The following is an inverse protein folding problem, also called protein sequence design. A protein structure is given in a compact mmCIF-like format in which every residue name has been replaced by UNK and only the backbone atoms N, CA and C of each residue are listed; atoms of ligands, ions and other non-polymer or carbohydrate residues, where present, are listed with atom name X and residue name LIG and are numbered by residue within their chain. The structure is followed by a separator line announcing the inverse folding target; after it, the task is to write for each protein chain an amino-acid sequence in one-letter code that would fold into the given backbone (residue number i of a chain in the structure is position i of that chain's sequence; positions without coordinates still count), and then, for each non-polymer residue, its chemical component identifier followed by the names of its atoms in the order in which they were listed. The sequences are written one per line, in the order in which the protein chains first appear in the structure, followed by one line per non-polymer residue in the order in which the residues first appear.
data_IF_710995937450
#
_entry.id   IF_710995937450
#
_cell.length_a   1.000
_cell.length_b   1.000
_cell.length_c   1.000
_cell.angle_alpha   90.00
_cell.angle_beta   90.00
_cell.angle_gamma   90.00
#
_symmetry.space_group_name_H-M   'P 1'
#
loop_
_entity.id
_entity.type
_entity.pdbx_description
1 polymer ?
#
# COMPACT_ATOMS: atom_id res chain seq x y z
N UNK A 1 -13.19 -15.42 3.49
CA UNK A 1 -12.29 -15.67 3.12
C UNK A 1 -10.67 -15.78 3.78
N UNK A 2 -10.19 -16.50 2.97
CA UNK A 2 -8.67 -17.34 3.93
C UNK A 2 -7.76 -16.57 4.36
N UNK A 3 -7.34 -17.01 5.43
CA UNK A 3 -5.95 -16.18 6.35
C UNK A 3 -5.41 -15.07 5.51
N UNK A 4 -4.77 -16.12 4.36
CA UNK A 4 -3.18 -15.87 4.01
C UNK A 4 -3.76 -15.04 2.73
N UNK A 5 -5.10 -14.66 2.47
CA UNK A 5 -5.54 -13.46 1.48
C UNK A 5 -5.64 -12.50 2.08
N UNK A 6 -6.33 -12.31 3.21
CA UNK A 6 -6.25 -11.02 4.13
C UNK A 6 -4.77 -10.92 4.76
N UNK A 7 -3.87 -11.16 5.09
CA UNK A 7 -2.77 -11.02 5.05
C UNK A 7 -1.94 -10.65 3.81
N UNK A 8 -2.37 -11.27 3.12
CA UNK A 8 -1.33 -10.86 1.81
C UNK A 8 -2.16 -9.21 1.19
N UNK A 9 -3.91 -9.05 1.18
CA UNK A 9 -3.94 -7.86 1.21
C UNK A 9 -3.67 -6.45 2.28
N UNK A 10 -3.38 -7.13 3.59
CA UNK A 10 -3.12 -6.39 4.57
C UNK A 10 -1.48 -5.61 4.30
N UNK A 11 -0.95 -6.37 4.27
CA UNK A 11 0.49 -6.22 3.56
C UNK A 11 0.41 -5.48 2.44
N UNK A 12 -0.03 -5.33 1.24
CA UNK A 12 -0.18 -4.83 0.88
C UNK A 12 -0.47 -3.22 0.66
N UNK A 13 -1.44 -3.50 1.92
CA UNK A 13 -2.33 -2.25 2.09
C UNK A 13 -0.95 -1.60 2.91
N UNK A 14 -0.42 -2.12 3.98
CA UNK A 14 0.75 -1.30 4.36
C UNK A 14 1.62 -0.73 4.34
N UNK A 15 2.14 -1.73 3.17
CA UNK A 15 3.50 -1.53 2.09
C UNK A 15 3.03 -0.15 1.21
N UNK A 16 2.00 -0.60 1.06
CA UNK A 16 1.52 1.18 -0.14
C UNK A 16 1.61 2.35 0.74
N UNK A 17 0.88 2.12 2.11
CA UNK A 17 0.60 3.21 3.00
C UNK A 17 1.92 3.71 3.31
N UNK A 18 2.90 2.89 3.73
CA UNK A 18 4.29 3.22 4.15
C UNK A 18 5.58 4.11 3.01
N UNK A 19 4.96 3.63 1.40
CA UNK A 19 5.17 4.30 -0.04
C UNK A 19 4.55 5.38 -0.12
N UNK A 20 3.16 5.61 0.62
CA UNK A 20 2.86 7.12 0.17
C UNK A 20 2.92 7.83 1.45
N UNK A 21 2.96 7.25 2.72
CA UNK A 21 3.48 8.31 3.64
C UNK A 21 5.14 8.87 3.46
N UNK A 22 5.51 8.38 2.70
CA UNK A 22 7.72 8.44 2.20
C UNK A 22 7.32 9.85 1.69
N UNK A 23 6.49 10.06 0.48
CA UNK A 23 6.24 10.82 -0.07
C UNK A 23 5.88 12.39 0.24
N UNK A 24 6.94 13.42 -0.16
CA UNK A 24 6.66 14.86 -0.04
C UNK A 24 5.24 15.25 -0.19
N UNK A 25 4.27 14.82 -1.39
CA UNK A 25 3.21 14.98 -1.85
C UNK A 25 1.84 14.41 -0.86
N UNK A 26 2.25 13.75 0.05
CA UNK A 26 1.35 12.82 1.16
C UNK A 26 0.50 14.28 1.99
N UNK A 27 -0.64 14.40 1.56
CA UNK A 27 -1.46 15.39 2.57
C UNK A 27 -2.10 14.76 3.77
N UNK A 28 -1.75 13.60 4.08
CA UNK A 28 -2.15 12.72 5.47
C UNK A 28 -1.47 13.61 6.56
N UNK A 29 0.25 13.58 6.68
CA UNK A 29 0.90 13.83 7.93
C UNK A 29 1.45 16.00 7.39
N UNK A 30 1.70 16.35 8.45
CA UNK A 30 2.28 17.27 8.63
C UNK A 30 3.35 17.29 7.97
N UNK A 31 4.36 16.57 8.62
CA UNK A 31 5.59 16.02 8.43
C UNK A 31 5.80 14.84 7.45
N UNK A 32 6.52 14.56 6.68
CA UNK A 32 6.77 13.18 5.87
C UNK A 32 7.27 12.00 6.71
N UNK A 33 7.20 10.82 6.56
CA UNK A 33 8.11 9.65 7.18
C UNK A 33 9.41 10.39 6.48
N UNK A 34 10.48 9.45 7.23
CA UNK A 34 12.03 9.62 6.79
C UNK A 34 11.89 8.52 5.26
N UNK A 35 12.30 8.92 4.43
CA UNK A 35 11.80 8.45 2.57
C UNK A 35 12.93 7.06 3.21
N UNK A 36 13.88 7.07 3.27
CA UNK A 36 14.98 5.67 3.35
C UNK A 36 13.65 4.51 4.05
N UNK A 37 13.92 3.91 5.47
CA UNK A 37 13.24 3.21 6.14
C UNK A 37 12.03 3.03 5.50
N UNK A 38 11.05 3.90 5.57
CA UNK A 38 9.56 3.81 5.13
C UNK A 38 9.34 3.27 3.67
N UNK A 39 10.16 3.48 3.02
CA UNK A 39 10.28 3.09 1.82
C UNK A 39 10.92 1.57 1.32
N UNK A 40 12.19 1.14 2.75
CA UNK A 40 12.93 -0.18 2.54
C UNK A 40 11.40 -0.78 3.07
N UNK A 41 10.57 -0.82 4.26
CA UNK A 41 9.76 -1.07 5.03
C UNK A 41 8.90 -1.40 4.30
N UNK A 42 8.43 -0.71 3.32
CA UNK A 42 7.34 -0.64 1.92
C UNK A 42 7.63 -1.66 0.50
N UNK A 43 8.97 -1.52 0.86
CA UNK A 43 9.15 -2.79 -0.44
C UNK A 43 8.85 -3.97 0.13
N UNK A 44 9.67 -4.87 1.43
CA UNK A 44 9.69 -6.01 2.14
C UNK A 44 8.20 -6.14 1.97
N UNK A 45 7.32 -5.57 2.89
CA UNK A 45 6.02 -5.56 2.56
C UNK A 45 5.24 -6.02 1.68
N UNK A 46 5.34 -5.11 0.45
CA UNK A 46 5.00 -5.68 -0.78
C UNK A 46 5.10 -6.81 -1.37
N UNK A 47 6.87 -7.11 -1.07
CA UNK A 47 7.49 -8.57 -1.68
C UNK A 47 6.60 -9.66 -0.76
N UNK A 48 6.58 -9.70 0.27
CA UNK A 48 5.91 -10.27 1.33
C UNK A 48 4.34 -10.44 0.48
N UNK A 49 3.51 -9.39 0.32
CA UNK A 49 2.16 -9.56 -0.02
C UNK A 49 1.94 -10.38 -1.32
N UNK A 50 3.32 -9.87 -2.65
CA UNK A 50 3.60 -11.11 -3.63
C UNK A 50 3.37 -12.28 -3.60
N UNK A 51 4.68 -12.43 -2.55
CA UNK A 51 4.54 -13.96 -2.08
C UNK A 51 3.30 -14.64 -1.32
N UNK A 52 2.39 -14.25 -0.85
CA UNK A 52 1.36 -14.89 -0.53
C UNK A 52 0.06 -14.89 -1.44
N UNK A 53 0.24 -13.84 -2.63
CA UNK A 53 -0.72 -13.94 -3.72
C UNK A 53 -0.03 -15.39 -4.89
N UNK A 54 1.38 -15.68 -4.65
CA UNK A 54 1.96 -16.51 -5.57
C UNK A 54 1.55 -18.04 -4.72
N UNK A 55 1.40 -17.95 -3.29
CA UNK A 55 0.78 -19.42 -2.32
C UNK A 55 -0.66 -19.50 -2.87
N UNK A 56 -1.34 -18.90 -3.30
CA UNK A 56 -2.92 -18.92 -3.44
C UNK A 56 -3.02 -18.91 -4.72
N UNK A 57 -2.15 -18.90 -6.03
CA UNK A 57 -2.81 -18.44 -7.07
C UNK A 57 -1.27 -19.03 -8.03
N UNK A 58 -1.71 -19.49 -9.47
CA UNK A 58 -0.56 -19.58 -10.46
C UNK A 58 0.04 -18.17 -10.35
N UNK A 59 1.33 -18.07 -10.96
CA UNK A 59 2.17 -16.95 -10.99
C UNK A 59 1.96 -15.58 -11.81
N UNK A 60 1.17 -16.11 -13.11
CA UNK A 60 0.80 -15.10 -13.80
C UNK A 60 -1.04 -14.33 -13.05
N UNK A 61 -1.43 -15.52 -13.01
CA UNK A 61 -3.13 -14.73 -11.65
C UNK A 61 -2.27 -13.74 -10.67
N UNK A 62 -1.85 -14.17 -9.89
CA UNK A 62 -1.02 -13.71 -8.53
C UNK A 62 -0.05 -12.23 -8.70
N UNK A 63 0.27 -11.82 -9.72
CA UNK A 63 1.07 -10.89 -10.64
C UNK A 63 0.18 -10.03 -11.01
N UNK A 64 -0.76 -10.49 -11.68
CA UNK A 64 -1.95 -9.44 -12.12
C UNK A 64 -2.73 -8.80 -11.00
N UNK A 65 -3.24 -9.88 -9.74
CA UNK A 65 -4.38 -9.31 -9.17
C UNK A 65 -3.50 -8.87 -8.28
N UNK A 66 -1.88 -8.88 -7.96
CA UNK A 66 -0.73 -7.79 -6.99
C UNK A 66 -0.67 -6.78 -7.85
N UNK A 67 -0.65 -6.24 -9.07
CA UNK A 67 -0.87 -4.99 -9.79
C UNK A 67 -1.71 -4.18 -9.38
N UNK A 68 -2.93 -5.62 -9.95
CA UNK A 68 -4.90 -4.54 -9.53
C UNK A 68 -4.90 -4.05 -8.62
N UNK A 69 -3.97 -4.91 -7.50
CA UNK A 69 -4.69 -4.37 -5.82
C UNK A 69 -3.48 -3.06 -5.68
N UNK A 70 -2.35 -3.23 -6.26
CA UNK A 70 -1.12 -1.67 -5.90
C UNK A 70 -2.27 -0.65 -6.81
N UNK A 71 -2.38 -0.68 -7.87
CA UNK A 71 -3.16 0.43 -8.50
C UNK A 71 -4.14 1.07 -7.89
N UNK A 72 -5.17 0.05 -7.52
CA UNK A 72 -6.21 0.53 -6.66
C UNK A 72 -5.92 0.98 -5.36
N UNK A 73 -4.72 0.85 -4.55
CA UNK A 73 -4.36 0.93 -3.74
C UNK A 73 -3.62 2.67 -3.89
N UNK A 74 -3.21 2.67 -5.08
CA UNK A 74 -2.37 4.36 -4.96
C UNK A 74 -2.91 5.61 -6.21
N UNK A 75 -4.24 4.72 -6.28
CA UNK A 75 -5.22 5.54 -6.90
C UNK A 75 -5.94 5.73 -5.18
N UNK A 76 -6.52 5.46 -4.66
CA UNK A 76 -7.36 5.22 -3.92
C UNK A 76 -6.25 6.63 -2.37
N UNK A 77 -5.24 6.34 -1.96
CA UNK A 77 -4.12 6.85 -1.03
C UNK A 77 -4.35 8.60 -1.03
N UNK A 78 -4.20 8.71 -2.33
CA UNK A 78 -3.82 10.50 -2.31
C UNK A 78 -5.60 11.01 -1.99
N UNK A 79 -6.89 10.45 -2.75
CA UNK A 79 -8.10 10.56 -2.47
C UNK A 79 -8.28 10.80 -0.84
N UNK A 80 -8.02 9.98 -0.13
CA UNK A 80 -7.92 9.65 1.20
C UNK A 80 -7.21 11.02 1.71
N UNK A 81 -5.85 11.03 1.66
CA UNK A 81 -5.19 12.30 1.79
C UNK A 81 -5.55 13.53 1.53
N UNK A 82 -6.89 13.66 0.37
CA UNK A 82 -7.06 15.20 0.05
C UNK A 82 -8.29 15.35 0.80
N UNK A 83 -9.28 14.24 1.44
CA UNK A 83 -10.56 14.09 2.43
C UNK A 83 -9.99 14.44 4.06
N UNK A 84 -9.19 13.74 3.95
CA UNK A 84 -8.40 14.21 5.69
C UNK A 84 -8.07 16.08 5.72
N UNK A 85 -7.18 16.26 4.62
CA UNK A 85 -6.82 17.42 4.41
C UNK A 85 -8.00 18.66 4.55
N UNK A 86 -9.20 18.00 3.72
CA UNK A 86 -10.78 19.16 3.77
C UNK A 86 -10.96 18.93 5.25
N UNK A 87 -10.81 17.78 5.74
CA UNK A 87 -11.39 17.81 6.83
C UNK A 87 -10.98 18.60 8.14
N UNK A 88 -9.19 18.64 7.99
CA UNK A 88 -8.93 19.62 9.06
C UNK A 88 -8.63 21.13 8.43
N UNK A 89 -8.96 21.44 7.51
CA UNK A 89 -9.47 23.10 6.70
C UNK A 89 -10.56 23.49 7.40
N UNK A 90 -11.67 22.67 7.82
CA UNK A 90 -13.08 22.89 7.48
C UNK A 90 -12.82 22.39 9.66
#
# INVERSE_FOLDING_TARGET
MNTLTLLALATALAGCTCIHLASPNQRWRHTPLPAGPARGLGALLLAASWRGFAELMQATPATFTFATVLMLLFVLLPYVGALIAMRRAR
#
